data_IF_669904906309
#
_entry.id   IF_669904906309
#
_cell.length_a   1.000
_cell.length_b   1.000
_cell.length_c   1.000
_cell.angle_alpha   90.00
_cell.angle_beta   90.00
_cell.angle_gamma   90.00
#
_symmetry.space_group_name_H-M   'P 1'
#
loop_
_entity.id
_entity.type
_entity.pdbx_description
1 polymer ?
#
# COMPACT_ATOMS: atom_id res chain seq x y z
N UNK A 1 91.50 10.68 9.87
CA UNK A 1 89.92 11.37 8.57
C UNK A 1 89.58 9.87 8.58
N UNK A 2 87.99 10.14 8.27
CA UNK A 2 87.12 9.17 8.18
C UNK A 2 87.43 8.36 6.99
N UNK A 3 87.68 6.76 6.78
CA UNK A 3 87.91 6.10 5.80
C UNK A 3 86.99 6.62 4.38
N UNK A 4 87.54 7.13 3.51
CA UNK A 4 86.49 7.28 2.41
C UNK A 4 85.69 6.26 1.76
N UNK A 5 85.71 5.24 1.39
CA UNK A 5 85.33 3.64 2.24
C UNK A 5 83.78 3.55 2.62
N UNK A 6 83.90 4.19 3.61
CA UNK A 6 82.64 4.10 4.67
C UNK A 6 81.39 5.39 4.06
N UNK A 7 82.05 6.47 3.38
CA UNK A 7 81.52 7.68 3.05
C UNK A 7 80.52 6.89 2.09
N UNK A 8 81.26 6.56 1.06
CA UNK A 8 81.01 5.82 -0.08
C UNK A 8 79.47 4.84 -0.10
N UNK A 9 79.65 3.65 1.64
CA UNK A 9 78.96 3.09 1.76
C UNK A 9 77.29 3.56 1.99
N UNK A 10 78.04 4.91 3.04
CA UNK A 10 76.47 5.55 3.84
C UNK A 10 75.62 6.01 2.59
N UNK A 11 76.89 6.24 1.29
CA UNK A 11 75.81 7.32 0.04
C UNK A 11 75.31 6.16 -0.78
N UNK A 12 76.07 5.24 -0.63
CA UNK A 12 74.81 4.01 -1.61
C UNK A 12 73.87 3.62 -1.05
N UNK A 13 74.00 3.64 0.31
CA UNK A 13 72.50 2.86 1.19
C UNK A 13 71.75 4.10 1.39
N UNK A 14 72.06 5.21 1.35
CA UNK A 14 70.96 6.63 1.05
C UNK A 14 70.34 6.54 -0.49
N UNK A 15 70.93 6.38 -1.21
CA UNK A 15 70.57 6.16 -3.15
C UNK A 15 69.34 5.41 -2.54
N UNK A 16 69.70 4.08 -2.15
CA UNK A 16 68.97 2.98 -1.98
C UNK A 16 67.91 2.61 -2.08
N UNK A 17 68.12 3.59 -0.23
CA UNK A 17 66.41 3.79 0.49
C UNK A 17 65.79 5.41 -0.04
N UNK A 18 66.44 6.04 -0.66
CA UNK A 18 65.58 6.83 -1.38
C UNK A 18 64.71 6.64 -3.13
N UNK A 19 65.65 4.96 -3.32
CA UNK A 19 64.77 4.53 -4.55
C UNK A 19 63.32 4.27 -4.00
N UNK A 20 63.90 3.44 -2.76
CA UNK A 20 62.98 2.53 -2.24
C UNK A 20 61.57 3.20 -1.90
N UNK A 21 61.80 4.32 -0.67
CA UNK A 21 61.22 4.67 -0.76
C UNK A 21 60.37 5.70 -2.21
N UNK A 22 60.86 6.32 -2.80
CA UNK A 22 60.29 6.94 -4.58
C UNK A 22 59.38 5.73 -5.34
N UNK A 23 59.82 4.48 -5.13
CA UNK A 23 58.88 3.49 -5.41
C UNK A 23 57.38 3.22 -4.22
N UNK A 24 57.60 3.51 -3.10
CA UNK A 24 56.75 3.41 -2.34
C UNK A 24 55.42 3.86 -2.25
N UNK A 25 56.37 5.45 -2.44
CA UNK A 25 55.19 6.63 -2.74
C UNK A 25 54.49 6.42 -4.23
N UNK A 26 54.82 5.93 -4.98
CA UNK A 26 54.42 5.90 -6.45
C UNK A 26 53.01 4.80 -6.30
N UNK A 27 53.49 3.71 -5.33
CA UNK A 27 52.50 2.67 -4.71
C UNK A 27 51.18 3.48 -3.99
N UNK A 28 51.80 4.13 -3.54
CA UNK A 28 50.84 5.22 -2.34
C UNK A 28 49.97 6.12 -3.41
N UNK A 29 50.54 7.11 -4.52
CA UNK A 29 49.36 7.74 -5.28
C UNK A 29 48.51 6.60 -6.21
N UNK A 30 48.85 5.46 -6.69
CA UNK A 30 48.11 4.56 -7.66
C UNK A 30 47.22 4.16 -6.83
N UNK A 31 47.03 3.87 -5.16
CA UNK A 31 45.88 3.75 -4.71
C UNK A 31 45.04 4.92 -4.31
N UNK A 32 45.92 5.78 -3.93
CA UNK A 32 44.90 7.03 -3.99
C UNK A 32 44.16 7.25 -5.06
N UNK A 33 45.10 7.58 -6.00
CA UNK A 33 43.88 7.51 -7.41
C UNK A 33 42.87 6.56 -7.24
N UNK A 34 42.98 5.43 -7.36
CA UNK A 34 42.21 4.31 -6.88
C UNK A 34 40.83 4.42 -6.05
N UNK A 35 41.04 4.91 -4.37
CA UNK A 35 40.79 5.84 -3.78
C UNK A 35 39.54 6.54 -4.08
N UNK A 36 40.51 7.50 -4.50
CA UNK A 36 39.30 8.81 -5.11
C UNK A 36 38.31 7.92 -6.54
N UNK A 37 38.63 7.42 -7.71
CA UNK A 37 37.83 6.91 -8.38
C UNK A 37 36.54 5.96 -7.41
N UNK A 38 36.82 4.93 -6.92
CA UNK A 38 36.19 4.46 -6.00
C UNK A 38 34.96 5.05 -5.14
N UNK A 39 34.91 6.42 -4.41
CA UNK A 39 34.51 7.11 -3.89
C UNK A 39 33.52 8.34 -4.67
N UNK A 40 34.56 8.40 -5.74
CA UNK A 40 33.42 9.34 -6.87
C UNK A 40 32.19 8.27 -7.35
N UNK A 41 32.72 6.93 -7.79
CA UNK A 41 31.59 5.97 -8.27
C UNK A 41 30.65 5.92 -6.92
N UNK A 42 31.11 5.62 -5.95
CA UNK A 42 30.05 5.14 -4.67
C UNK A 42 29.31 6.69 -4.16
N UNK A 43 29.74 7.50 -4.70
CA UNK A 43 29.09 9.07 -4.64
C UNK A 43 27.91 9.40 -5.42
N UNK A 44 28.37 9.04 -6.97
CA UNK A 44 27.47 8.62 -7.80
C UNK A 44 26.28 8.17 -7.32
N UNK A 45 26.73 6.49 -7.85
CA UNK A 45 25.63 5.69 -7.11
C UNK A 45 24.67 5.88 -6.27
N UNK A 46 25.03 6.35 -4.67
CA UNK A 46 24.17 7.08 -3.79
C UNK A 46 23.82 7.80 -4.44
N UNK A 47 23.86 9.07 -5.32
CA UNK A 47 23.09 10.16 -5.55
C UNK A 47 21.85 9.49 -6.67
N UNK A 48 21.80 8.26 -7.37
CA UNK A 48 21.15 8.02 -8.49
C UNK A 48 20.25 7.01 -8.12
N UNK A 49 20.59 6.63 -6.44
CA UNK A 49 19.85 5.50 -5.19
C UNK A 49 19.24 6.22 -4.99
N UNK A 50 19.14 7.59 -3.85
CA UNK A 50 18.88 8.41 -3.47
C UNK A 50 17.41 9.22 -4.48
N UNK A 51 18.04 9.73 -5.87
CA UNK A 51 16.91 10.19 -6.60
C UNK A 51 16.21 9.27 -6.80
N UNK A 52 16.33 7.83 -7.10
CA UNK A 52 14.92 6.18 -7.07
C UNK A 52 14.11 6.28 -5.87
N UNK A 53 14.66 6.76 -4.63
CA UNK A 53 13.73 6.38 -3.57
C UNK A 53 12.55 7.53 -3.36
N UNK A 54 13.12 8.60 -4.38
CA UNK A 54 12.32 9.83 -3.92
C UNK A 54 11.51 9.85 -4.70
N UNK A 55 11.45 9.14 -5.86
CA UNK A 55 10.78 9.13 -7.20
C UNK A 55 9.84 7.96 -6.72
N UNK A 56 9.99 6.77 -5.85
CA UNK A 56 9.16 5.82 -5.47
C UNK A 56 7.93 6.38 -4.59
N UNK A 57 8.64 7.41 -3.19
CA UNK A 57 7.82 7.98 -2.85
C UNK A 57 7.37 8.91 -3.44
N UNK A 58 7.14 9.35 -4.15
CA UNK A 58 6.38 10.46 -4.67
C UNK A 58 5.21 9.38 -5.90
N UNK A 59 5.40 8.39 -6.20
CA UNK A 59 4.40 7.28 -6.88
C UNK A 59 3.77 7.11 -5.81
N UNK A 60 4.50 6.77 -4.69
CA UNK A 60 3.85 5.87 -3.28
C UNK A 60 2.67 7.17 -2.55
N UNK A 61 3.02 8.10 -2.41
CA UNK A 61 2.28 9.16 -1.93
C UNK A 61 0.95 9.43 -3.22
N UNK A 62 0.92 9.45 -4.75
CA UNK A 62 -0.15 9.50 -5.47
C UNK A 62 -0.74 8.42 -5.53
N UNK A 63 -0.32 7.02 -5.13
CA UNK A 63 -0.79 5.57 -4.78
C UNK A 63 -1.55 5.95 -3.37
N UNK A 64 -1.40 5.92 -2.66
CA UNK A 64 -2.04 6.34 -1.38
C UNK A 64 -3.41 7.10 -1.44
N UNK A 65 -3.20 8.52 -2.49
CA UNK A 65 -4.13 9.19 -2.38
C UNK A 65 -5.13 8.60 -3.27
N UNK A 66 -5.02 8.23 -4.42
CA UNK A 66 -6.00 7.22 -5.39
C UNK A 66 -6.93 6.09 -4.47
N UNK A 67 -5.88 5.27 -3.83
CA UNK A 67 -6.91 4.54 -2.70
C UNK A 67 -7.74 5.24 -1.80
N UNK A 68 -7.26 6.40 -1.29
CA UNK A 68 -8.23 7.07 -0.49
C UNK A 68 -9.54 7.69 -1.18
N UNK A 69 -9.43 8.26 -1.96
CA UNK A 69 -10.37 8.36 -3.43
C UNK A 69 -11.61 7.12 -3.55
N UNK A 70 -10.58 6.07 -3.95
CA UNK A 70 -11.48 5.10 -4.00
C UNK A 70 -12.18 4.32 -2.59
N UNK A 71 -11.84 4.56 -1.51
CA UNK A 71 -12.42 4.00 -0.31
C UNK A 71 -13.04 5.27 0.54
N UNK A 72 -12.73 6.57 -0.06
CA UNK A 72 -14.54 7.28 -0.10
C UNK A 72 -15.51 6.74 -0.84
N UNK A 73 -15.39 6.56 -2.39
CA UNK A 73 -16.22 6.22 -3.22
C UNK A 73 -16.87 4.77 -2.78
N UNK A 74 -16.57 3.83 -1.98
CA UNK A 74 -16.69 2.62 -1.54
C UNK A 74 -17.58 3.42 -0.03
N UNK A 75 -16.89 4.25 1.05
CA UNK A 75 -18.05 4.34 1.71
C UNK A 75 -19.04 5.22 1.42
N UNK A 76 -18.92 6.06 0.47
CA UNK A 76 -20.45 6.66 0.17
C UNK A 76 -21.27 5.34 -0.11
N UNK A 77 -20.71 4.01 -1.06
CA UNK A 77 -21.78 3.36 -1.65
C UNK A 77 -22.21 2.31 -0.59
N UNK A 78 -21.59 2.33 0.47
CA UNK A 78 -21.95 1.08 1.51
C UNK A 78 -22.80 2.49 2.23
N UNK A 79 -23.17 3.76 2.63
CA UNK A 79 -24.15 4.49 3.16
C UNK A 79 -24.99 4.61 2.04
N UNK A 80 -25.41 4.69 0.80
CA UNK A 80 -26.47 4.43 0.13
C UNK A 80 -26.57 2.68 0.13
N UNK A 81 -26.43 1.77 0.30
CA UNK A 81 -26.83 0.91 0.95
C UNK A 81 -27.71 0.64 1.84
N UNK A 82 -27.19 0.74 3.00
CA UNK A 82 -27.41 0.95 4.29
C UNK A 82 -28.72 1.59 4.42
N UNK A 83 -28.94 3.18 3.63
CA UNK A 83 -30.12 3.88 3.53
C UNK A 83 -30.99 2.87 3.23
N UNK A 84 -30.85 2.17 1.91
CA UNK A 84 -31.86 1.10 1.22
C UNK A 84 -32.07 0.47 2.19
N UNK A 85 -31.26 -0.30 2.58
CA UNK A 85 -31.70 -1.51 3.93
C UNK A 85 -32.69 -0.97 4.78
N UNK A 86 -32.66 0.37 5.02
CA UNK A 86 -33.39 1.04 6.27
C UNK A 86 -34.90 1.05 6.24
N UNK A 87 -34.75 1.73 4.54
CA UNK A 87 -36.38 1.64 3.78
C UNK A 87 -37.08 0.12 3.64
N UNK A 88 -35.75 -0.50 3.12
CA UNK A 88 -37.05 -1.73 2.71
C UNK A 88 -36.93 -2.68 4.40
N UNK A 89 -36.71 -2.73 5.00
CA UNK A 89 -37.10 -2.83 6.49
C UNK A 89 -38.49 -2.56 6.97
N UNK A 90 -38.36 -1.28 6.69
CA UNK A 90 -39.85 -0.26 7.20
C UNK A 90 -40.39 -0.78 6.04
N UNK A 91 -40.51 -1.03 4.86
CA UNK A 91 -41.38 -1.08 4.19
C UNK A 91 -42.35 -2.73 4.62
N UNK A 92 -41.37 -3.65 4.72
CA UNK A 92 -41.28 -4.83 4.83
C UNK A 92 -42.68 -4.98 6.57
N UNK A 93 -42.28 -4.17 7.30
CA UNK A 93 -42.83 -4.13 8.64
C UNK A 93 -44.11 -3.37 8.59
N UNK A 94 -44.17 -2.28 7.80
CA UNK A 94 -45.46 -1.78 7.07
C UNK A 94 -46.52 -2.74 6.47
N UNK A 95 -45.81 -3.77 5.55
CA UNK A 95 -47.06 -4.66 4.88
C UNK A 95 -47.30 -5.96 5.72
N UNK A 96 -46.25 -6.22 7.03
CA UNK A 96 -46.66 -7.30 8.05
C UNK A 96 -47.56 -6.73 9.07
N UNK A 97 -47.72 -5.32 9.00
CA UNK A 97 -48.69 -4.20 9.78
C UNK A 97 -50.10 -4.42 8.55
N UNK A 98 -50.19 -4.33 7.53
CA UNK A 98 -50.87 -4.45 6.81
C UNK A 98 -51.89 -5.73 6.57
N UNK A 99 -50.93 -6.36 6.70
CA UNK A 99 -51.80 -8.04 6.62
C UNK A 99 -52.24 -8.43 7.97
N UNK A 100 -51.57 -7.72 9.11
CA UNK A 100 -52.08 -8.02 10.35
C UNK A 100 -53.44 -7.39 10.78
N UNK A 101 -53.51 -6.29 10.08
CA UNK A 101 -54.95 -5.07 10.10
C UNK A 101 -55.85 -5.69 9.27
N UNK A 102 -56.07 -6.37 7.75
CA UNK A 102 -56.34 -7.14 7.21
C UNK A 102 -57.14 -8.89 7.96
N UNK A 103 -56.23 -9.90 9.05
CA UNK A 103 -56.72 -10.29 9.89
C UNK A 103 -57.56 -9.74 10.98
N UNK A 104 -57.44 -8.60 11.16
CA UNK A 104 -58.39 -8.32 12.88
C UNK A 104 -59.42 -7.73 12.02
N UNK A 105 -59.49 -6.97 10.61
CA UNK A 105 -60.44 -5.90 10.41
C UNK A 105 -62.07 -6.87 9.52
N UNK A 106 -62.62 -7.03 10.78
CA UNK A 106 -64.21 -7.58 10.86
C UNK A 106 -64.80 -7.16 9.54
N UNK A 107 -64.28 -6.03 8.68
CA UNK A 107 -65.46 -5.44 7.48
C UNK A 107 -64.87 -6.17 6.20
N UNK A 108 -63.95 -7.16 5.66
CA UNK A 108 -63.63 -7.65 5.04
C UNK A 108 -64.29 -9.28 4.84
N UNK A 109 -64.49 -9.87 6.15
CA UNK A 109 -65.33 -11.10 6.74
C UNK A 109 -66.42 -11.04 5.56
N UNK A 110 -66.50 -11.12 4.57
CA UNK A 110 -68.11 -11.30 3.80
C UNK A 110 -68.85 -12.55 4.97
N UNK A 111 -69.93 -12.14 5.80
CA UNK A 111 -70.72 -12.98 6.93
C UNK A 111 -71.27 -13.56 6.11
N UNK A 112 -71.14 -14.15 5.75
CA UNK A 112 -71.79 -15.43 4.82
C UNK A 112 -72.90 -15.81 6.29
N UNK A 113 -73.99 -15.60 6.03
CA UNK A 113 -75.24 -16.22 6.98
C UNK A 113 -75.09 -17.78 6.64
N UNK A 114 -75.64 -18.23 7.92
CA UNK A 114 -75.43 -20.05 7.99
C UNK A 114 -76.52 -20.38 6.80
N UNK A 115 -77.47 -19.86 6.43
CA UNK A 115 -78.32 -20.52 5.13
C UNK A 115 -77.49 -20.53 4.01
N UNK A 116 -76.24 -18.98 3.76
CA UNK A 116 -75.43 -19.27 2.45
C UNK A 116 -74.51 -20.54 3.00
N UNK A 117 -73.92 -20.66 3.42
CA UNK A 117 -73.14 -21.72 4.01
C UNK A 117 -73.60 -22.83 3.33
N UNK A 118 -74.43 -23.21 3.71
CA UNK A 118 -75.49 -24.46 3.30
C UNK A 118 -75.42 -25.16 1.53
N UNK A 119 -76.02 -23.85 1.18
CA UNK A 119 -76.45 -22.76 -0.13
C UNK A 119 -75.06 -24.09 -1.20
N UNK A 120 -73.98 -22.87 -0.26
CA UNK A 120 -72.30 -23.69 -1.06
C UNK A 120 -72.36 -25.18 -1.09
N UNK A 121 -72.10 -25.83 0.34
CA UNK A 121 -71.96 -26.63 0.49
C UNK A 121 -72.60 -27.60 -0.53
N UNK A 122 -74.00 -27.51 -0.61
CA UNK A 122 -74.59 -28.62 -1.21
C UNK A 122 -74.01 -28.37 -3.10
N UNK A 123 -73.39 -27.11 -3.52
CA UNK A 123 -73.47 -26.91 -4.80
C UNK A 123 -72.00 -27.49 -5.04
N UNK A 124 -70.99 -27.40 -3.94
CA UNK A 124 -69.88 -28.32 -4.22
C UNK A 124 -69.58 -29.93 -3.98
N UNK A 125 -71.19 -30.60 -4.06
CA UNK A 125 -70.98 -32.12 -3.89
C UNK A 125 -71.72 -32.71 -5.23
N UNK A 126 -71.97 -31.68 -6.21
CA UNK A 126 -72.28 -32.40 -7.61
C UNK A 126 -70.85 -31.83 -8.47
#
# INVERSE_FOLDING_TARGET
>A
MPDPTNVNVIMQELVRRSNEDSRRLRGLEQRLDAIENRINNFENSSLDRNKKVNLKFAEMDLSIKTLTEELMKVNGGLEKINKQVNKFARKQDLKEIERMLDLISPLKQEFVTKDQLEEELKSAQH
#
